data_IF_616999866526
#
_entry.id   IF_616999866526
#
_cell.length_a   1.000
_cell.length_b   1.000
_cell.length_c   1.000
_cell.angle_alpha   90.00
_cell.angle_beta   90.00
_cell.angle_gamma   90.00
#
_symmetry.space_group_name_H-M   'P 1'
#
loop_
_entity.id
_entity.type
_entity.pdbx_description
1 polymer ?
#
# COMPACT_ATOMS: atom_id res chain seq x y z
N UNK A 1 51.24 19.40 -35.17
CA UNK A 1 50.25 19.13 -36.17
C UNK A 1 48.81 18.98 -35.25
N UNK A 2 48.39 20.12 -34.67
CA UNK A 2 46.55 20.38 -35.90
C UNK A 2 45.77 20.08 -34.80
N UNK A 3 45.25 20.50 -33.86
CA UNK A 3 44.31 21.37 -33.81
C UNK A 3 43.10 20.55 -33.88
N UNK A 4 41.76 20.72 -32.84
CA UNK A 4 41.14 21.61 -33.45
C UNK A 4 40.03 21.04 -31.98
N UNK A 5 39.97 21.81 -30.74
CA UNK A 5 38.95 22.30 -29.75
C UNK A 5 37.84 22.94 -30.22
N UNK A 6 36.50 22.53 -30.42
CA UNK A 6 35.48 24.05 -30.36
C UNK A 6 34.65 23.81 -28.92
N UNK A 7 34.43 25.06 -28.81
CA UNK A 7 33.24 25.36 -27.44
C UNK A 7 31.67 25.55 -28.05
N UNK A 8 31.11 26.50 -27.17
CA UNK A 8 30.03 27.04 -26.60
C UNK A 8 28.84 26.00 -27.03
N UNK A 9 28.06 26.01 -26.17
CA UNK A 9 27.51 27.11 -25.33
C UNK A 9 26.32 27.16 -24.18
N UNK A 10 26.60 28.09 -23.13
CA UNK A 10 25.26 28.35 -22.42
C UNK A 10 24.47 29.33 -22.55
N UNK A 11 23.45 29.38 -22.51
CA UNK A 11 22.29 30.25 -22.43
C UNK A 11 22.07 31.06 -21.27
N UNK A 12 22.06 31.80 -21.08
CA UNK A 12 21.56 32.87 -19.68
C UNK A 12 20.37 33.76 -20.13
N UNK A 13 19.79 34.06 -19.94
CA UNK A 13 18.22 34.95 -20.17
C UNK A 13 18.86 36.30 -19.42
N UNK A 14 19.05 37.77 -20.01
CA UNK A 14 18.90 38.65 -19.18
C UNK A 14 17.56 39.38 -19.69
N UNK A 15 16.81 40.21 -18.19
CA UNK A 15 15.42 40.55 -18.34
C UNK A 15 15.79 41.90 -18.38
N UNK A 16 16.04 42.68 -19.15
CA UNK A 16 15.97 44.28 -19.80
C UNK A 16 15.04 44.85 -18.98
N UNK A 17 15.38 46.15 -18.11
CA UNK A 17 14.58 46.90 -17.13
C UNK A 17 14.76 48.30 -18.44
N UNK A 18 13.46 48.65 -18.58
CA UNK A 18 13.18 49.79 -19.60
C UNK A 18 12.57 51.14 -18.49
N UNK A 19 13.18 51.96 -18.39
CA UNK A 19 12.80 52.92 -17.77
C UNK A 19 11.91 54.46 -18.45
N UNK A 20 10.60 54.31 -18.52
CA UNK A 20 10.19 55.62 -18.74
C UNK A 20 9.70 56.80 -17.43
N UNK A 21 10.32 57.92 -18.26
CA UNK A 21 10.05 59.30 -17.41
C UNK A 21 8.94 60.10 -17.85
N UNK A 22 7.97 60.24 -17.61
CA UNK A 22 7.31 61.82 -18.09
C UNK A 22 6.45 62.19 -16.95
N UNK A 23 6.18 63.59 -17.10
CA UNK A 23 6.30 64.57 -16.24
C UNK A 23 4.98 64.71 -15.46
N UNK A 24 5.11 65.44 -14.12
CA UNK A 24 3.86 66.15 -13.36
C UNK A 24 2.88 66.65 -13.91
N UNK A 25 1.47 66.11 -13.62
CA UNK A 25 0.02 66.62 -13.34
C UNK A 25 -0.42 66.67 -11.95
N UNK A 26 -1.20 67.67 -11.52
CA UNK A 26 -1.12 68.34 -10.61
C UNK A 26 -2.94 68.17 -10.70
N UNK A 27 -3.97 67.14 -9.39
CA UNK A 27 -4.93 67.09 -9.48
C UNK A 27 -5.15 65.95 -8.20
N UNK A 28 -5.83 66.99 -7.51
CA UNK A 28 -7.19 66.25 -6.14
C UNK A 28 -6.98 64.77 -6.39
N UNK A 29 -6.27 64.03 -4.94
CA UNK A 29 -6.66 62.68 -4.56
C UNK A 29 -7.75 62.89 -3.26
N UNK A 30 -9.08 62.40 -3.76
CA UNK A 30 -9.80 62.11 -2.89
C UNK A 30 -9.34 61.05 -2.14
N UNK A 31 -9.54 61.29 -1.05
CA UNK A 31 -9.62 60.42 0.29
C UNK A 31 -10.83 59.43 0.48
N UNK A 32 -10.33 58.06 -0.52
CA UNK A 32 -11.45 57.14 -0.27
C UNK A 32 -10.55 56.18 1.10
N UNK A 33 -11.96 56.18 2.10
CA UNK A 33 -11.47 55.41 3.20
C UNK A 33 -11.21 53.98 2.79
N UNK A 34 -9.98 53.00 3.32
CA UNK A 34 -9.87 52.09 3.54
C UNK A 34 -11.17 51.00 4.04
N UNK A 35 -11.34 49.95 3.58
CA UNK A 35 -12.16 49.28 4.52
C UNK A 35 -11.23 47.96 5.66
N UNK A 36 -11.55 47.63 6.66
CA UNK A 36 -11.01 47.01 7.30
C UNK A 36 -10.32 46.15 6.70
N UNK A 37 -8.70 45.14 7.16
CA UNK A 37 -8.42 44.10 6.86
C UNK A 37 -8.77 42.48 6.48
N UNK A 38 -8.92 42.12 5.57
CA UNK A 38 -8.98 40.97 5.13
C UNK A 38 -8.21 40.14 5.96
N UNK A 39 -8.43 39.35 6.83
CA UNK A 39 -7.02 38.76 7.24
C UNK A 39 -6.70 38.13 6.25
N UNK A 40 -5.59 37.49 6.08
CA UNK A 40 -4.46 36.97 5.69
C UNK A 40 -4.70 35.01 5.86
N UNK A 41 -4.73 34.45 5.33
CA UNK A 41 -4.91 32.91 6.01
C UNK A 41 -3.50 32.45 6.31
N UNK A 42 -3.48 32.51 7.57
CA UNK A 42 -2.19 31.40 8.18
C UNK A 42 -1.57 30.87 7.27
N UNK A 43 -0.75 30.76 6.55
CA UNK A 43 0.38 30.26 5.75
C UNK A 43 1.16 29.79 7.30
N UNK A 44 0.58 28.64 8.33
CA UNK A 44 1.71 28.08 8.92
C UNK A 44 1.25 27.15 9.70
N UNK A 45 0.31 25.90 8.96
CA UNK A 45 -0.10 24.31 8.93
C UNK A 45 1.85 23.77 8.46
N UNK A 46 2.65 23.55 8.85
CA UNK A 46 3.11 22.97 8.92
C UNK A 46 3.40 21.36 9.06
N UNK A 47 1.99 20.98 8.38
CA UNK A 47 1.78 19.53 8.37
C UNK A 47 3.35 18.46 8.44
N UNK A 48 3.14 18.12 9.64
CA UNK A 48 3.88 16.57 9.81
C UNK A 48 3.24 15.72 8.53
N UNK A 49 3.00 16.08 7.42
CA UNK A 49 2.51 15.29 6.50
C UNK A 49 3.61 14.07 6.61
N UNK A 50 3.80 12.58 6.98
CA UNK A 50 4.84 11.88 6.43
C UNK A 50 4.64 11.58 5.06
N UNK A 51 5.86 11.50 4.74
CA UNK A 51 6.32 11.44 2.74
C UNK A 51 5.83 9.95 2.64
N UNK A 52 4.67 10.07 1.61
CA UNK A 52 4.25 9.14 1.16
C UNK A 52 5.42 8.13 0.54
N UNK A 53 5.60 7.12 0.52
CA UNK A 53 7.00 5.91 -0.17
C UNK A 53 5.97 5.12 -1.26
N UNK A 54 6.46 4.95 -2.16
CA UNK A 54 5.84 4.06 -3.48
C UNK A 54 7.22 3.53 -3.68
N UNK A 55 7.00 1.86 -3.53
CA UNK A 55 7.85 0.75 -4.19
C UNK A 55 7.14 0.50 -5.24
N UNK A 56 8.20 0.08 -6.37
CA UNK A 56 7.91 -1.01 -7.67
C UNK A 56 8.12 -2.31 -7.84
N UNK A 57 7.43 -2.95 -7.96
CA UNK A 57 7.27 -4.44 -8.29
C UNK A 57 7.66 -4.78 -9.37
N UNK A 58 9.00 -5.11 -10.03
CA UNK A 58 9.34 -5.73 -10.95
C UNK A 58 9.58 -7.13 -11.08
N UNK A 59 8.99 -8.03 -12.33
CA UNK A 59 9.27 -9.20 -12.40
C UNK A 59 10.62 -9.87 -13.24
N UNK A 60 11.08 -10.93 -12.90
CA UNK A 60 12.07 -11.36 -13.62
C UNK A 60 11.45 -12.97 -14.28
N UNK A 61 10.55 -12.87 -15.65
CA UNK A 61 10.49 -14.67 -15.83
C UNK A 61 11.83 -15.17 -15.44
N UNK A 62 12.76 -15.27 -16.24
CA UNK A 62 14.20 -15.73 -16.42
C UNK A 62 14.64 -16.48 -14.69
N UNK A 63 14.00 -15.52 -14.00
CA UNK A 63 14.73 -16.26 -12.68
C UNK A 63 13.25 -16.36 -11.57
N UNK A 64 12.74 -16.30 -11.92
CA UNK A 64 11.01 -16.68 -11.33
C UNK A 64 11.37 -15.92 -9.82
N UNK A 65 11.41 -14.44 -9.94
CA UNK A 65 12.02 -13.55 -8.94
C UNK A 65 10.96 -12.06 -9.16
N UNK A 66 10.88 -11.26 -8.02
CA UNK A 66 10.53 -10.18 -7.88
C UNK A 66 11.33 -8.59 -7.59
N UNK A 67 11.95 -7.97 -7.98
CA UNK A 67 12.89 -6.81 -7.47
C UNK A 67 11.79 -5.72 -7.31
N UNK A 68 11.68 -5.21 -5.70
CA UNK A 68 11.21 -4.11 -5.12
C UNK A 68 11.92 -3.36 -4.96
N UNK A 69 11.58 -2.13 -5.74
CA UNK A 69 12.76 -0.73 -5.73
C UNK A 69 12.17 0.27 -5.26
N UNK A 70 12.66 1.62 -4.28
CA UNK A 70 11.78 2.53 -4.86
C UNK A 70 11.66 3.58 -5.53
N UNK A 71 10.17 3.61 -5.94
CA UNK A 71 9.97 4.49 -7.71
C UNK A 71 10.48 5.66 -7.51
N UNK A 72 11.29 6.58 -6.81
CA UNK A 72 11.32 7.98 -6.82
C UNK A 72 13.04 7.45 -6.91
N UNK A 73 13.70 6.78 -6.77
CA UNK A 73 15.32 6.31 -7.50
C UNK A 73 14.77 4.69 -8.37
N UNK A 74 14.14 4.43 -9.23
CA UNK A 74 14.66 3.01 -9.71
C UNK A 74 15.86 2.40 -10.40
N UNK A 75 17.06 3.29 -10.24
CA UNK A 75 18.16 3.02 -10.66
C UNK A 75 18.57 2.49 -9.54
N UNK A 76 18.51 2.63 -8.08
CA UNK A 76 18.96 2.26 -6.90
C UNK A 76 19.14 0.61 -6.94
N UNK A 77 19.89 0.42 -5.94
CA UNK A 77 19.73 -1.05 -5.69
C UNK A 77 18.31 -1.54 -4.82
N UNK A 78 18.09 -2.65 -5.38
CA UNK A 78 16.86 -3.03 -4.81
C UNK A 78 16.84 -3.12 -3.10
N UNK A 79 15.13 -3.03 -2.53
CA UNK A 79 15.27 -2.81 -1.32
C UNK A 79 15.36 -4.58 -1.06
N UNK A 80 14.42 -5.09 -1.59
CA UNK A 80 13.99 -6.72 -1.82
C UNK A 80 14.02 -7.39 -2.60
N UNK A 81 14.16 -8.75 -2.87
CA UNK A 81 13.89 -9.83 -3.83
C UNK A 81 12.94 -10.87 -2.84
N UNK A 82 12.33 -10.81 -4.01
CA UNK A 82 10.83 -12.02 -4.09
C UNK A 82 11.12 -13.23 -4.69
N UNK A 83 11.43 -13.90 -4.36
CA UNK A 83 11.56 -15.57 -5.26
C UNK A 83 10.26 -16.40 -5.10
N UNK A 84 10.02 -17.19 -6.18
CA UNK A 84 8.81 -17.42 -6.52
C UNK A 84 8.51 -19.28 -6.21
N UNK A 85 8.34 -20.29 -5.81
CA UNK A 85 8.68 -21.49 -5.74
C UNK A 85 7.17 -22.06 -5.75
N UNK A 86 7.51 -23.33 -6.70
CA UNK A 86 6.08 -24.15 -6.85
C UNK A 86 5.78 -25.15 -5.68
N UNK A 87 6.55 -25.22 -4.74
CA UNK A 87 6.68 -25.94 -3.28
C UNK A 87 6.58 -24.88 -2.17
N UNK A 88 5.77 -25.07 -1.21
CA UNK A 88 5.83 -24.30 0.23
C UNK A 88 6.97 -24.06 0.76
N UNK A 89 7.39 -22.76 0.81
CA UNK A 89 6.79 -21.77 0.72
C UNK A 89 6.99 -21.21 -0.51
N UNK A 90 5.54 -20.81 -0.90
CA UNK A 90 5.57 -20.47 -1.96
C UNK A 90 6.29 -19.22 -2.60
N UNK A 91 6.07 -18.01 -1.51
CA UNK A 91 7.04 -17.11 -1.60
C UNK A 91 7.80 -16.80 -0.44
N UNK A 92 9.20 -16.51 -0.94
CA UNK A 92 10.43 -16.29 0.04
C UNK A 92 10.84 -14.38 -0.08
N UNK A 93 10.77 -14.07 0.73
CA UNK A 93 11.31 -12.61 0.68
C UNK A 93 12.72 -12.24 1.84
N UNK A 94 13.53 -11.50 0.92
CA UNK A 94 14.86 -11.21 1.34
C UNK A 94 15.08 -10.14 1.13
N UNK A 95 16.17 -9.56 2.25
CA UNK A 95 16.64 -7.84 1.88
C UNK A 95 17.70 -8.23 0.83
N UNK A 96 17.81 -7.46 -0.24
CA UNK A 96 18.84 -7.06 -0.89
C UNK A 96 20.07 -6.82 -1.10
N UNK A 97 20.32 -6.44 0.02
CA UNK A 97 21.47 -5.88 0.87
C UNK A 97 22.73 -7.21 0.81
N UNK A 98 22.36 -7.95 1.55
CA UNK A 98 22.78 -9.47 2.33
C UNK A 98 22.28 -11.13 1.92
N UNK A 99 20.77 -11.18 1.00
CA UNK A 99 20.01 -12.03 0.65
C UNK A 99 19.60 -12.85 1.77
N UNK A 100 19.18 -12.07 2.79
CA UNK A 100 18.63 -12.78 4.03
C UNK A 100 17.39 -12.97 3.99
N UNK A 101 16.92 -14.18 4.41
CA UNK A 101 15.17 -14.42 4.34
C UNK A 101 14.98 -13.54 5.57
N UNK A 102 14.06 -13.28 5.42
CA UNK A 102 13.18 -12.25 6.37
C UNK A 102 11.58 -12.77 6.98
N UNK A 103 11.16 -13.11 5.57
CA UNK A 103 9.94 -13.40 5.48
C UNK A 103 9.17 -14.65 4.46
N UNK A 104 8.36 -15.34 4.78
CA UNK A 104 7.95 -16.30 3.66
C UNK A 104 6.45 -16.24 3.62
N UNK A 105 5.67 -16.06 2.34
CA UNK A 105 4.45 -16.73 2.26
C UNK A 105 4.22 -18.35 1.34
N UNK A 106 2.75 -18.53 2.07
CA UNK A 106 2.67 -20.03 2.11
C UNK A 106 0.87 -20.08 1.56
N UNK A 107 0.69 -20.38 0.59
CA UNK A 107 -0.81 -21.00 0.15
C UNK A 107 -1.33 -22.16 0.15
N UNK A 108 -2.56 -22.34 0.42
CA UNK A 108 -2.85 -23.65 0.39
C UNK A 108 -3.48 -24.18 -0.80
N UNK A 109 -3.68 -25.38 -1.13
CA UNK A 109 -4.21 -25.58 -2.67
C UNK A 109 -5.74 -25.71 -2.42
N UNK A 110 -6.57 -26.13 -1.09
CA UNK A 110 -7.77 -26.07 -0.85
C UNK A 110 -8.40 -25.29 0.04
N UNK A 111 -7.61 -25.03 0.89
CA UNK A 111 -8.10 -23.45 1.59
C UNK A 111 -8.11 -22.16 0.89
N UNK A 112 -8.88 -21.29 1.58
CA UNK A 112 -8.81 -19.87 0.99
C UNK A 112 -7.85 -18.92 1.45
N UNK A 113 -7.45 -19.71 2.38
CA UNK A 113 -6.62 -18.76 3.58
C UNK A 113 -5.11 -18.88 2.93
N UNK A 114 -4.51 -17.97 3.43
CA UNK A 114 -2.55 -17.90 3.21
C UNK A 114 -2.36 -17.47 4.58
N UNK A 115 -0.54 -18.21 5.14
CA UNK A 115 -0.19 -17.81 5.85
C UNK A 115 1.36 -17.14 5.62
N UNK A 116 1.59 -15.87 6.53
CA UNK A 116 3.01 -15.41 5.86
C UNK A 116 3.47 -15.51 7.32
N UNK A 117 5.15 -15.74 7.62
CA UNK A 117 5.69 -15.69 8.55
C UNK A 117 7.07 -14.58 8.48
N UNK A 118 6.99 -13.10 9.16
CA UNK A 118 7.69 -12.18 9.24
C UNK A 118 8.80 -11.77 10.12
N UNK A 119 10.11 -12.02 10.50
CA UNK A 119 11.00 -12.22 11.12
C UNK A 119 10.29 -13.03 12.65
N UNK A 120 10.31 -14.28 12.33
CA UNK A 120 9.69 -15.34 12.97
C UNK A 120 8.41 -14.99 13.91
N UNK A 121 7.39 -14.10 13.07
CA UNK A 121 6.04 -14.49 13.75
C UNK A 121 5.19 -14.84 12.51
N UNK A 122 4.39 -15.80 12.84
CA UNK A 122 2.83 -16.44 12.49
C UNK A 122 2.31 -15.45 11.73
N UNK A 123 1.36 -15.06 10.39
CA UNK A 123 0.59 -13.88 10.18
C UNK A 123 -0.51 -14.93 9.16
N UNK A 124 -1.60 -15.05 9.71
CA UNK A 124 -2.96 -15.68 8.91
C UNK A 124 -3.90 -15.09 8.17
N UNK A 125 -3.45 -14.71 6.68
CA UNK A 125 -4.56 -13.97 5.66
C UNK A 125 -5.75 -14.99 5.79
N UNK A 126 -6.53 -14.46 6.77
CA UNK A 126 -8.21 -14.87 6.82
C UNK A 126 -9.09 -14.75 5.46
N UNK A 127 -9.36 -15.39 4.92
CA UNK A 127 -10.72 -14.67 4.09
C UNK A 127 -11.99 -14.54 5.06
N UNK A 128 -12.32 -13.53 5.17
CA UNK A 128 -13.94 -12.77 5.70
C UNK A 128 -15.01 -13.70 4.72
N UNK A 129 -14.33 -13.86 3.37
CA UNK A 129 -15.55 -13.97 2.35
C UNK A 129 -14.76 -14.98 1.29
N UNK A 130 -16.29 -15.62 1.00
CA UNK A 130 -15.67 -16.65 -0.42
C UNK A 130 -15.55 -16.38 -1.72
N UNK A 131 -16.65 -15.16 -2.02
CA UNK A 131 -16.67 -14.45 -3.51
C UNK A 131 -16.51 -13.29 -3.54
N UNK A 132 -15.48 -12.51 -2.56
CA UNK A 132 -15.69 -11.28 -2.22
C UNK A 132 -14.19 -11.43 -1.79
N UNK A 133 -12.51 -10.92 -2.43
CA UNK A 133 -11.24 -10.76 -1.98
C UNK A 133 -11.57 -9.47 -0.43
N UNK A 134 -11.61 -10.22 0.42
CA UNK A 134 -11.86 -9.43 1.85
C UNK A 134 -11.08 -10.09 2.73
N UNK A 135 -9.74 -9.80 3.58
CA UNK A 135 -9.07 -10.73 4.14
C UNK A 135 -8.62 -9.88 5.16
N UNK A 136 -8.67 -10.67 6.47
CA UNK A 136 -7.43 -10.03 8.12
C UNK A 136 -6.53 -10.77 8.03
N UNK A 137 -5.51 -9.85 8.81
CA UNK A 137 -4.88 -10.34 9.68
C UNK A 137 -4.71 -9.27 10.69
N UNK A 138 -3.52 -9.96 11.89
CA UNK A 138 -3.43 -9.88 13.22
C UNK A 138 -2.06 -8.69 13.08
N UNK A 139 -1.75 -7.32 12.95
CA UNK A 139 -0.54 -6.85 12.92
C UNK A 139 -0.38 -6.08 13.82
N UNK A 140 1.25 -6.69 14.49
CA UNK A 140 2.05 -6.26 15.27
C UNK A 140 3.14 -4.56 15.21
N UNK A 141 2.88 -4.61 13.59
CA UNK A 141 3.34 -3.32 13.32
C UNK A 141 2.70 -1.80 13.31
N UNK A 142 1.24 -2.62 13.91
CA UNK A 142 0.29 -1.36 14.16
C UNK A 142 -0.22 -1.31 15.15
N UNK A 143 0.47 -2.10 16.02
CA UNK A 143 -0.21 -2.12 17.30
C UNK A 143 -0.42 -0.76 17.93
N UNK A 144 -1.61 -0.63 18.45
CA UNK A 144 -1.75 0.45 19.20
C UNK A 144 -1.26 0.67 20.53
N UNK A 145 0.05 1.19 21.31
CA UNK A 145 0.37 1.14 22.87
C UNK A 145 -0.68 2.04 23.91
N UNK A 146 -1.89 1.97 23.80
CA UNK A 146 -2.36 2.25 24.17
C UNK A 146 -3.65 2.04 24.58
N UNK A 147 -3.89 0.23 24.04
CA UNK A 147 -4.44 -0.89 24.41
C UNK A 147 -4.29 -1.72 25.68
N UNK A 148 -4.56 -1.11 26.76
CA UNK A 148 -5.00 -1.84 27.98
C UNK A 148 -3.33 -2.29 28.81
N UNK A 149 -3.22 -1.49 29.60
CA UNK A 149 -2.43 -2.11 31.04
C UNK A 149 -3.01 -2.92 31.51
N UNK A 150 -2.86 -4.15 31.48
CA UNK A 150 -3.11 -5.57 31.89
C UNK A 150 -2.54 -5.04 33.18
N UNK A 151 -3.57 -5.02 34.43
CA UNK A 151 -3.32 -4.94 35.61
C UNK A 151 -2.79 -6.36 36.47
N UNK A 152 -1.94 -6.53 35.65
CA UNK A 152 -1.33 -8.10 36.27
C UNK A 152 -0.05 -7.51 36.95
N UNK A 153 -0.15 -7.51 38.09
CA UNK A 153 1.45 -7.26 38.93
C UNK A 153 2.60 -8.14 38.26
N UNK A 154 2.33 -8.47 37.22
CA UNK A 154 3.60 -8.68 36.69
C UNK A 154 4.63 -8.39 35.36
N UNK A 155 5.57 -8.07 35.40
CA UNK A 155 5.82 -7.01 34.11
C UNK A 155 5.75 -7.24 33.14
N UNK A 156 5.34 -6.58 31.83
CA UNK A 156 5.77 -6.46 30.85
C UNK A 156 4.19 -6.42 29.98
N UNK A 157 3.58 -5.53 29.85
CA UNK A 157 2.63 -5.26 29.06
C UNK A 157 3.07 -5.60 26.95
N UNK A 158 2.27 -6.88 27.00
CA UNK A 158 2.00 -7.30 25.73
C UNK A 158 1.26 -6.50 24.69
N UNK A 159 2.07 -5.64 23.88
CA UNK A 159 1.20 -4.90 22.96
C UNK A 159 0.16 -5.72 22.18
N UNK A 160 -1.36 -5.44 21.94
CA UNK A 160 -2.05 -5.91 21.57
C UNK A 160 -2.42 -5.90 20.08
N UNK A 161 -2.28 -6.61 19.11
CA UNK A 161 -1.60 -6.37 17.78
C UNK A 161 -3.24 -5.94 16.77
N UNK A 162 -3.54 -5.20 15.47
CA UNK A 162 -3.98 -4.29 15.52
C UNK A 162 -4.47 -5.04 14.50
N UNK A 163 -6.24 -5.46 14.19
CA UNK A 163 -6.47 -6.01 12.95
C UNK A 163 -6.59 -5.55 11.54
N UNK A 164 -6.05 -5.34 10.66
CA UNK A 164 -6.08 -4.88 9.72
C UNK A 164 -7.01 -5.69 8.59
N UNK A 165 -7.49 -5.09 7.61
CA UNK A 165 -8.28 -5.63 6.46
C UNK A 165 -7.98 -5.11 4.96
N UNK A 166 -7.76 -6.43 4.53
CA UNK A 166 -7.30 -5.81 2.83
C UNK A 166 -8.25 -6.45 2.48
N UNK A 167 -8.86 -5.37 1.01
CA UNK A 167 -9.85 -5.22 -0.02
C UNK A 167 -9.31 -5.78 -1.26
N UNK A 168 -10.05 -6.05 -2.39
CA UNK A 168 -9.24 -5.75 -3.96
C UNK A 168 -10.57 -5.93 -4.63
N UNK A 169 -10.25 -4.63 -6.00
CA UNK A 169 -10.56 -4.49 -6.89
C UNK A 169 -10.12 -4.79 -8.28
N UNK A 170 -11.14 -5.41 -9.18
CA UNK A 170 -10.08 -5.35 -10.43
C UNK A 170 -10.73 -5.00 -11.18
N UNK A 171 -10.26 -3.86 -11.93
CA UNK A 171 -10.79 -3.00 -13.34
C UNK A 171 -9.80 -3.97 -14.33
N UNK A 172 -9.91 -3.25 -16.22
CA UNK A 172 -9.76 -3.55 -16.61
C UNK A 172 -8.26 -3.70 -17.20
N UNK A 173 -7.64 -2.87 -16.52
CA UNK A 173 -5.76 -2.07 -16.48
C UNK A 173 -5.48 -2.88 -15.18
N UNK A 174 -5.79 -2.59 -13.92
CA UNK A 174 -5.25 -2.75 -12.66
C UNK A 174 -5.89 -3.79 -11.93
N UNK A 175 -5.55 -4.36 -11.10
CA UNK A 175 -5.94 -4.89 -10.13
C UNK A 175 -5.72 -4.65 -8.39
N UNK A 176 -6.33 -3.70 -7.79
CA UNK A 176 -5.84 -2.78 -6.49
C UNK A 176 -6.28 -3.80 -5.10
N UNK A 177 -5.37 -3.76 -4.46
CA UNK A 177 -5.58 -4.48 -3.11
C UNK A 177 -5.17 -3.11 -2.52
N UNK A 178 -5.91 -2.60 -1.46
CA UNK A 178 -5.97 -1.52 -0.27
C UNK A 178 -6.34 -2.18 0.73
N UNK A 179 -5.09 -2.30 1.97
CA UNK A 179 -5.31 -2.60 3.49
C UNK A 179 -5.52 -1.21 3.74
N UNK A 180 -6.58 -1.64 4.91
CA UNK A 180 -7.17 -0.80 6.00
C UNK A 180 -6.83 -0.90 7.55
N UNK A 181 -6.85 0.07 8.05
CA UNK A 181 -6.86 -0.07 9.58
C UNK A 181 -7.93 -0.47 10.57
N UNK A 182 -7.82 -0.46 11.59
CA UNK A 182 -9.15 -0.69 12.71
C UNK A 182 -10.42 0.20 12.29
N UNK A 183 -9.83 1.66 12.26
CA UNK A 183 -10.81 2.53 11.61
C UNK A 183 -11.26 3.24 10.43
N UNK A 184 -10.77 1.69 9.41
CA UNK A 184 -11.34 1.58 8.01
C UNK A 184 -10.48 2.51 7.20
N UNK A 185 -9.52 3.15 7.47
CA UNK A 185 -8.83 4.34 7.16
C UNK A 185 -7.24 3.36 6.60
N UNK A 186 -7.70 3.85 4.64
CA UNK A 186 -6.33 3.39 3.96
C UNK A 186 -4.94 3.31 4.08
N UNK A 187 -4.31 2.28 4.60
CA UNK A 187 -2.58 2.75 4.71
C UNK A 187 -2.11 2.47 3.55
N UNK A 188 -2.26 1.11 3.16
CA UNK A 188 -1.25 0.87 1.95
C UNK A 188 -2.46 0.15 0.90
N UNK A 189 -1.87 0.83 -0.61
CA UNK A 189 -2.43 0.17 -2.25
C UNK A 189 -1.72 -0.76 -2.41
N UNK A 190 -1.74 -1.81 -3.01
CA UNK A 190 -1.05 -2.16 -4.02
C UNK A 190 -1.52 -2.68 -5.45
N UNK A 191 -1.08 -1.80 -6.26
CA UNK A 191 -1.82 -2.09 -7.61
C UNK A 191 -1.28 -2.60 -8.53
N UNK A 192 -1.66 -3.92 -8.97
CA UNK A 192 -1.01 -5.26 -10.14
C UNK A 192 -1.48 -4.40 -11.16
N UNK A 193 -0.87 -4.66 -12.54
CA UNK A 193 -1.17 -4.32 -13.83
C UNK A 193 -1.20 -5.86 -14.21
N UNK A 194 -2.38 -5.96 -14.30
CA UNK A 194 -3.68 -7.26 -15.11
C UNK A 194 -3.04 -7.60 -16.55
N UNK A 195 -1.88 -6.96 -17.42
CA UNK A 195 -1.56 -7.11 -18.54
C UNK A 195 0.18 -7.22 -18.29
N UNK A 196 0.55 -6.82 -17.13
CA UNK A 196 1.67 -6.80 -16.98
C UNK A 196 3.07 -7.67 -16.95
N UNK A 197 3.65 -7.90 -17.90
CA UNK A 197 4.49 -9.23 -17.84
C UNK A 197 5.95 -8.77 -16.41
N UNK A 198 6.46 -7.52 -17.07
CA UNK A 198 8.03 -7.33 -16.73
C UNK A 198 7.14 -6.17 -15.08
N UNK A 199 6.37 -5.43 -15.45
CA UNK A 199 6.71 -4.19 -14.29
C UNK A 199 4.88 -5.19 -13.67
N UNK A 200 4.93 -5.81 -12.64
CA UNK A 200 3.62 -6.34 -11.91
C UNK A 200 2.75 -5.10 -11.34
N UNK A 201 3.97 -3.99 -10.67
CA UNK A 201 2.59 -3.26 -10.13
C UNK A 201 3.56 -2.28 -9.07
N UNK A 202 3.02 -1.94 -8.16
CA UNK A 202 3.46 -0.86 -6.60
C UNK A 202 2.54 -0.39 -6.24
N UNK A 203 3.22 -0.71 -4.55
CA UNK A 203 2.86 -0.38 -2.96
C UNK A 203 3.14 0.97 -2.74
N UNK A 204 1.63 1.66 -2.99
CA UNK A 204 1.84 2.95 -2.25
C UNK A 204 1.48 2.78 -0.81
N UNK A 205 2.35 3.79 0.45
CA UNK A 205 1.95 3.58 1.43
C UNK A 205 1.67 4.97 1.63
N UNK A 206 0.14 5.25 2.75
CA UNK A 206 -0.67 6.31 2.77
C UNK A 206 0.23 7.09 4.13
N UNK A 207 1.36 7.57 3.87
CA UNK A 207 2.11 7.65 5.27
C UNK A 207 1.15 8.24 6.28
N UNK A 208 0.71 9.30 6.01
CA UNK A 208 -0.71 10.37 6.84
C UNK A 208 -1.65 9.45 7.50
N UNK A 209 -1.56 8.44 7.14
CA UNK A 209 -2.61 7.49 7.94
C UNK A 209 -1.81 6.26 8.71
N UNK A 210 -0.95 6.36 8.41
CA UNK A 210 -0.52 5.44 9.29
C UNK A 210 0.33 6.22 10.60
N UNK A 211 -0.09 6.28 12.06
CA UNK A 211 0.55 6.97 13.16
C UNK A 211 1.66 6.81 13.45
N UNK A 212 2.43 5.57 13.10
CA UNK A 212 4.05 5.57 13.74
C UNK A 212 4.47 6.50 12.67
N UNK A 213 4.23 6.26 11.06
CA UNK A 213 4.57 7.53 10.08
C UNK A 213 4.71 8.86 10.39
N UNK A 214 3.11 8.74 10.62
CA UNK A 214 2.78 10.67 11.27
C UNK A 214 3.99 11.27 12.11
N UNK A 215 4.29 10.15 13.67
CA UNK A 215 5.26 10.49 14.59
C UNK A 215 6.34 10.66 14.05
N UNK A 216 6.84 9.93 13.17
CA UNK A 216 8.62 9.59 13.08
C UNK A 216 8.54 10.21 11.16
N UNK A 217 7.53 11.33 10.79
CA UNK A 217 7.96 11.27 9.47
C UNK A 217 8.54 10.44 8.56
N UNK A 218 8.66 9.11 8.43
CA UNK A 218 8.35 8.41 7.53
C UNK A 218 7.94 7.16 7.59
N UNK A 219 8.04 6.01 6.97
CA UNK A 219 7.57 4.46 7.22
C UNK A 219 8.25 3.49 7.68
N UNK A 220 7.66 3.26 8.86
CA UNK A 220 9.32 2.44 9.25
C UNK A 220 9.38 0.78 8.90
N UNK A 221 10.65 0.25 9.26
CA UNK A 221 10.73 -0.71 7.95
C UNK A 221 9.50 -2.08 8.86
N UNK A 222 8.93 -2.28 9.82
CA UNK A 222 7.95 -3.08 10.01
C UNK A 222 6.99 -3.09 9.09
N UNK A 223 6.37 -1.56 9.10
CA UNK A 223 5.43 -1.38 8.43
C UNK A 223 5.42 -1.68 7.15
N UNK A 224 6.61 -1.58 6.29
CA UNK A 224 6.99 -1.62 5.18
C UNK A 224 6.84 -3.25 5.05
N UNK A 225 7.78 -3.88 5.59
CA UNK A 225 7.91 -5.31 5.06
C UNK A 225 6.75 -6.05 5.78
N UNK A 226 5.86 -5.82 6.67
CA UNK A 226 4.61 -6.52 6.86
C UNK A 226 3.67 -6.41 5.35
N UNK A 227 3.46 -5.18 5.19
CA UNK A 227 2.44 -4.75 4.13
C UNK A 227 3.01 -5.28 2.70
N UNK A 228 4.07 -5.56 2.75
CA UNK A 228 4.86 -5.81 1.21
C UNK A 228 4.33 -7.40 1.31
N UNK A 229 4.64 -8.12 2.64
CA UNK A 229 4.39 -9.29 2.09
C UNK A 229 3.20 -10.12 1.97
N UNK A 230 2.11 -9.24 3.02
CA UNK A 230 0.80 -9.36 3.07
C UNK A 230 0.32 -8.92 1.65
N UNK A 231 0.63 -7.75 1.23
CA UNK A 231 -0.01 -8.14 -0.03
C UNK A 231 0.56 -9.00 -1.54
N UNK A 232 2.12 -8.88 -1.51
CA UNK A 232 2.25 -9.62 -2.21
C UNK A 232 1.73 -11.36 -2.38
N UNK A 233 1.40 -11.32 -0.76
CA UNK A 233 1.28 -13.16 -0.92
C UNK A 233 -0.55 -13.10 -0.84
N UNK A 234 -1.38 -12.24 -0.72
CA UNK A 234 -2.49 -12.24 -0.67
C UNK A 234 -3.11 -12.02 -2.41
N UNK A 235 -1.94 -10.93 -3.65
CA UNK A 235 -1.95 -10.94 -5.12
C UNK A 235 -1.84 -12.60 -5.72
N UNK A 236 -0.40 -13.25 -4.72
CA UNK A 236 -0.12 -14.08 -5.48
C UNK A 236 -1.22 -15.66 -4.89
N UNK A 237 -1.79 -15.44 -3.94
CA UNK A 237 -2.66 -16.62 -4.10
C UNK A 237 -4.12 -16.52 -4.56
N UNK A 238 -4.40 -14.91 -4.84
CA UNK A 238 -5.72 -14.53 -6.22
C UNK A 238 -4.96 -15.02 -7.66
N UNK A 239 -4.11 -15.21 -7.77
CA UNK A 239 -3.63 -15.49 -9.23
C UNK A 239 -3.44 -16.14 -9.24
N UNK A 240 -3.14 -17.41 -8.01
CA UNK A 240 -3.72 -19.27 -8.44
C UNK A 240 -4.36 -19.36 -8.38
N UNK A 241 -5.43 -19.01 -7.73
CA UNK A 241 -6.95 -19.01 -7.60
C UNK A 241 -8.11 -19.15 -8.61
N UNK A 242 -7.60 -17.53 -9.50
CA UNK A 242 -8.30 -17.20 -10.68
C UNK A 242 -7.64 -18.30 -12.06
N UNK A 243 -6.62 -18.91 -11.92
CA UNK A 243 -6.00 -19.76 -12.86
C UNK A 243 -6.33 -21.02 -12.46
N UNK A 244 -6.73 -21.64 -11.63
CA UNK A 244 -7.17 -22.94 -11.25
C UNK A 244 -8.19 -22.85 -10.89
N UNK A 245 -9.40 -22.45 -11.91
CA UNK A 245 -11.02 -22.79 -11.27
C UNK A 245 -11.53 -24.25 -11.26
N UNK A 246 -10.42 -25.19 -11.42
CA UNK A 246 -10.99 -26.28 -10.82
C UNK A 246 -10.67 -27.12 -9.33
N UNK A 247 -10.36 -26.12 -8.51
CA UNK A 247 -10.00 -25.59 -7.00
C UNK A 247 -11.41 -24.92 -6.62
N UNK A 248 -12.18 -24.58 -7.38
CA UNK A 248 -13.65 -23.71 -6.82
C UNK A 248 -14.33 -24.43 -6.06
N UNK A 249 -14.56 -26.06 -6.76
CA UNK A 249 -15.51 -26.89 -6.37
C UNK A 249 -15.01 -27.70 -5.02
N UNK A 250 -13.94 -27.42 -4.65
CA UNK A 250 -13.29 -27.62 -3.05
C UNK A 250 -14.00 -26.95 -2.13
N UNK A 251 -13.83 -25.74 -2.35
CA UNK A 251 -14.20 -24.30 -1.88
C UNK A 251 -15.56 -24.86 -1.27
N UNK A 252 -16.07 -24.97 -1.64
CA UNK A 252 -18.07 -25.88 -1.35
C UNK A 252 -17.53 -26.06 -0.33
N UNK A 253 -16.39 -27.23 0.53
CA UNK A 253 -16.53 -27.71 1.54
C UNK A 253 -15.31 -26.95 2.74
N UNK A 254 -14.53 -25.99 2.60
CA UNK A 254 -13.75 -25.38 3.29
C UNK A 254 -14.85 -24.04 4.02
N UNK A 255 -14.65 -24.49 5.38
CA UNK A 255 -15.66 -23.66 6.32
C UNK A 255 -14.66 -22.12 6.48
N UNK A 256 -15.24 -21.12 6.32
CA UNK A 256 -14.51 -19.51 6.47
C UNK A 256 -14.77 -19.26 8.17
N UNK A 257 -13.46 -18.70 9.33
CA UNK A 257 -13.40 -19.09 10.11
C UNK A 257 -14.45 -17.96 11.26
N UNK A 258 -15.51 -18.84 11.73
CA UNK A 258 -16.11 -18.52 12.42
C UNK A 258 -16.56 -17.63 13.66
N UNK A 259 -17.11 -15.99 13.28
CA UNK A 259 -17.15 -15.56 14.28
C UNK A 259 -19.05 -15.03 14.38
N UNK A 260 -19.25 -15.86 15.22
CA UNK A 260 -21.31 -15.58 16.25
C UNK A 260 -21.80 -15.32 15.09
N UNK A 261 -22.89 -16.77 14.65
CA UNK A 261 -23.98 -16.94 14.67
C UNK A 261 -25.15 -15.84 13.52
N UNK A 262 -24.56 -14.82 12.93
CA UNK A 262 -25.58 -13.97 12.54
C UNK A 262 -25.31 -13.42 10.82
N UNK A 263 -24.14 -14.38 10.23
CA UNK A 263 -24.01 -14.28 8.81
C UNK A 263 -24.85 -15.33 7.81
N UNK A 264 -25.33 -16.37 9.05
CA UNK A 264 -26.40 -17.43 8.18
C UNK A 264 -27.04 -17.35 7.20
N UNK A 265 -28.07 -15.97 8.37
CA UNK A 265 -29.66 -15.45 7.40
C UNK A 265 -28.97 -14.65 6.28
N UNK A 266 -27.87 -13.69 6.01
CA UNK A 266 -28.11 -13.05 4.84
C UNK A 266 -27.31 -13.71 3.84
N UNK A 267 -26.67 -14.93 3.84
CA UNK A 267 -26.03 -15.73 2.80
C UNK A 267 -27.19 -16.54 1.81
N UNK A 268 -28.19 -16.92 3.09
CA UNK A 268 -29.51 -17.44 2.51
C UNK A 268 -30.56 -16.46 2.12
N UNK A 269 -30.50 -14.96 2.69
CA UNK A 269 -31.36 -14.35 1.71
C UNK A 269 -31.01 -14.13 0.30
N UNK A 270 -29.75 -13.92 -0.12
CA UNK A 270 -28.94 -13.26 -0.94
C UNK A 270 -29.70 -14.46 -2.13
N UNK A 271 -29.17 -15.72 -1.37
CA UNK A 271 -29.67 -17.20 -2.47
C UNK A 271 -31.39 -17.02 -2.73
N UNK A 272 -31.70 -16.71 -1.35
CA UNK A 272 -33.11 -16.33 -1.97
C UNK A 272 -34.16 -15.46 -2.97
N UNK A 273 -33.22 -14.34 -3.23
CA UNK A 273 -33.49 -13.54 -4.19
C UNK A 273 -32.73 -13.47 -5.33
N UNK A 274 -31.66 -14.31 -5.03
CA UNK A 274 -31.12 -14.52 -7.05
C UNK A 274 -31.75 -15.66 -7.38
N UNK A 275 -32.62 -16.52 -7.03
CA UNK A 275 -33.05 -17.85 -7.23
C UNK A 275 -35.05 -17.00 -7.89
N UNK A 276 -34.99 -16.13 -7.17
CA UNK A 276 -36.62 -15.53 -7.60
C UNK A 276 -36.26 -14.15 -9.10
N UNK A 277 -34.79 -13.81 -9.04
CA UNK A 277 -35.04 -13.27 -9.93
C UNK A 277 -34.28 -14.14 -11.43
N UNK A 278 -33.97 -14.81 -11.44
CA UNK A 278 -33.83 -16.20 -12.74
C UNK A 278 -35.18 -17.21 -12.68
N UNK A 279 -36.37 -16.56 -12.17
CA UNK A 279 -37.27 -17.66 -12.46
C UNK A 279 -38.75 -16.68 -13.19
N UNK A 280 -38.22 -15.42 -13.62
CA UNK A 280 -39.04 -14.39 -14.51
C UNK A 280 -38.93 -14.10 -15.48
#
# INVERSE_FOLDING_TARGET
>A
MTEKLKANEISSTSTSTVQFQHPNYSGKTIRMETPPGIPQPLQQQQENTAKELTLQVNFSWKQLKSLITNKDDPQSTPIYIVHYRATKPHLIFKFATDDTAFATGSLHAISIDADCEIRSRHFALKALKRFKTEYTHLSYAFSNNNGGASNDNNGGAVPEPARMTWTSTCGFKTWDFICFDENQMPVAKFSANVWGVKKIGYFTFMGSNIPSACAIGHISDEVREEIVVTGLTLFYCMVLRTNNIFSLFGAIFSRPGQHDGREEEEDEQEKAMSKIAVSR
#
